data_IF_360022196175
#
_entry.id   IF_360022196175
#
_cell.length_a   1.000
_cell.length_b   1.000
_cell.length_c   1.000
_cell.angle_alpha   90.00
_cell.angle_beta   90.00
_cell.angle_gamma   90.00
#
_symmetry.space_group_name_H-M   'P 1'
#
loop_
_entity.id
_entity.type
_entity.pdbx_description
1 polymer ?
#
# COMPACT_ATOMS: atom_id res chain seq x y z
N UNK A 1 -31.97 16.35 -21.89
CA UNK A 1 -30.62 16.17 -21.82
C UNK A 1 -29.32 15.97 -23.08
N UNK A 2 -28.57 17.27 -23.14
CA UNK A 2 -27.79 17.29 -24.35
C UNK A 2 -26.85 16.36 -23.99
N UNK A 3 -26.99 15.44 -24.61
CA UNK A 3 -25.74 14.01 -24.13
C UNK A 3 -24.61 14.36 -25.11
N UNK A 4 -23.37 15.25 -24.20
CA UNK A 4 -22.40 15.44 -25.10
C UNK A 4 -21.64 13.98 -25.52
N UNK A 5 -21.21 14.12 -26.87
CA UNK A 5 -20.31 12.97 -27.45
C UNK A 5 -19.15 13.63 -27.70
N UNK A 6 -17.82 12.61 -27.35
CA UNK A 6 -16.68 12.59 -27.53
C UNK A 6 -16.16 11.60 -28.05
N UNK A 7 -14.77 12.07 -28.99
CA UNK A 7 -14.13 11.05 -29.52
C UNK A 7 -12.69 10.97 -28.33
N UNK A 8 -12.71 9.57 -28.25
CA UNK A 8 -10.70 9.67 -27.40
C UNK A 8 -9.92 9.50 -28.35
N UNK A 9 -9.17 10.91 -28.44
CA UNK A 9 -8.07 11.29 -28.80
C UNK A 9 -6.61 10.27 -28.44
N UNK A 10 -6.17 10.22 -27.49
CA UNK A 10 -5.46 9.68 -26.62
C UNK A 10 -5.48 9.17 -25.37
N UNK A 11 -4.82 8.24 -24.65
CA UNK A 11 -5.20 8.30 -23.13
C UNK A 11 -3.42 8.14 -22.46
N UNK A 12 -3.26 9.24 -22.19
CA UNK A 12 -1.69 9.75 -21.45
C UNK A 12 -1.76 8.92 -20.04
N UNK A 13 -1.52 7.95 -19.87
CA UNK A 13 -0.69 7.34 -18.52
C UNK A 13 -0.75 7.83 -17.39
N UNK A 14 0.65 8.42 -17.92
CA UNK A 14 1.65 9.31 -16.67
C UNK A 14 0.61 10.65 -15.99
N UNK A 15 -0.48 10.93 -16.83
CA UNK A 15 -1.22 12.21 -16.37
C UNK A 15 -2.67 11.52 -16.09
N UNK A 16 -3.16 11.03 -16.05
CA UNK A 16 -4.48 9.70 -15.85
C UNK A 16 -5.15 11.39 -17.19
N UNK A 17 -4.99 11.62 -17.71
CA UNK A 17 -5.50 12.46 -19.09
C UNK A 17 -6.11 11.60 -20.41
N UNK A 18 -7.52 11.67 -20.38
CA UNK A 18 -8.25 11.25 -21.73
C UNK A 18 -8.24 12.09 -22.21
N UNK A 19 -7.44 12.76 -23.29
CA UNK A 19 -7.52 13.82 -24.31
C UNK A 19 -8.74 13.09 -25.57
N UNK A 20 -9.52 14.11 -25.51
CA UNK A 20 -10.95 14.09 -25.99
C UNK A 20 -10.92 15.38 -27.16
N UNK A 21 -11.67 14.51 -28.37
CA UNK A 21 -12.17 15.87 -28.86
C UNK A 21 -13.72 15.70 -29.04
N UNK A 22 -14.28 16.64 -28.83
CA UNK A 22 -15.55 16.94 -28.45
C UNK A 22 -16.12 16.83 -30.21
N UNK A 23 -17.29 16.09 -30.23
CA UNK A 23 -17.93 15.58 -31.41
C UNK A 23 -19.69 16.89 -32.08
N UNK A 24 -20.08 16.84 -30.50
CA UNK A 24 -21.17 17.28 -30.38
C UNK A 24 -21.32 17.93 -29.12
N UNK A 25 -21.26 19.63 -28.36
CA UNK A 25 -21.33 19.70 -26.96
C UNK A 25 -21.63 21.18 -27.12
N UNK A 26 -22.50 21.63 -27.77
CA UNK A 26 -22.89 22.84 -27.66
C UNK A 26 -22.78 24.22 -26.62
N UNK A 27 -22.99 23.37 -25.12
CA UNK A 27 -22.44 24.05 -23.83
C UNK A 27 -20.87 23.95 -23.53
N UNK A 28 -20.22 23.43 -24.32
CA UNK A 28 -18.67 23.15 -24.13
C UNK A 28 -18.04 24.10 -24.69
N UNK A 29 -18.08 24.19 -25.69
CA UNK A 29 -17.43 25.70 -26.89
C UNK A 29 -17.30 26.85 -26.05
N UNK A 30 -18.52 27.23 -25.29
CA UNK A 30 -18.22 28.93 -24.93
C UNK A 30 -17.93 28.90 -23.46
N UNK A 31 -17.71 28.03 -22.95
CA UNK A 31 -17.11 27.83 -21.18
C UNK A 31 -16.06 27.39 -20.76
N UNK A 32 -15.46 26.62 -21.61
CA UNK A 32 -13.94 26.16 -20.74
C UNK A 32 -12.95 27.45 -21.78
N UNK A 33 -12.41 27.82 -20.56
CA UNK A 33 -11.20 28.31 -19.87
C UNK A 33 -10.06 27.66 -20.06
N UNK A 34 -9.14 27.22 -20.54
CA UNK A 34 -8.19 25.94 -21.54
C UNK A 34 -8.01 25.49 -19.95
N UNK A 35 -7.69 24.07 -18.97
CA UNK A 35 -6.80 23.48 -18.74
C UNK A 35 -7.55 21.64 -18.39
N UNK A 36 -6.86 21.10 -17.54
CA UNK A 36 -7.47 19.73 -17.57
C UNK A 36 -8.45 19.68 -16.34
N UNK A 37 -9.96 19.18 -16.58
CA UNK A 37 -10.86 18.96 -16.14
C UNK A 37 -10.54 17.57 -15.37
N UNK A 38 -11.29 17.37 -14.15
CA UNK A 38 -10.87 16.82 -13.10
C UNK A 38 -12.40 15.18 -13.70
N UNK A 39 -11.59 14.09 -13.78
CA UNK A 39 -12.31 13.07 -14.72
C UNK A 39 -13.49 12.66 -13.53
N UNK A 40 -14.61 12.65 -13.22
CA UNK A 40 -15.24 12.35 -11.81
C UNK A 40 -15.79 11.29 -12.90
N UNK A 41 -15.39 9.59 -12.31
CA UNK A 41 -16.56 8.82 -12.53
C UNK A 41 -17.58 8.47 -12.02
N UNK A 42 -18.87 8.90 -12.72
CA UNK A 42 -20.41 8.68 -12.25
C UNK A 42 -20.37 6.95 -12.02
N UNK A 43 -20.85 6.07 -11.05
CA UNK A 43 -21.14 4.70 -11.01
C UNK A 43 -22.69 4.92 -11.21
N UNK A 44 -22.97 3.92 -12.02
CA UNK A 44 -24.64 3.29 -11.91
C UNK A 44 -25.02 2.62 -10.59
N UNK A 45 -26.04 2.82 -10.18
CA UNK A 45 -26.96 2.81 -9.01
C UNK A 45 -26.59 1.05 -8.60
N UNK A 46 -26.51 0.03 -9.43
CA UNK A 46 -26.02 -1.30 -9.85
C UNK A 46 -24.76 -1.88 -10.43
N UNK A 47 -23.76 -0.28 -10.21
CA UNK A 47 -22.18 -0.80 -10.65
C UNK A 47 -21.55 -2.43 -10.00
N UNK A 48 -21.56 -2.43 -11.36
CA UNK A 48 -20.41 -3.88 -11.05
C UNK A 48 -18.73 -3.41 -10.51
N UNK A 49 -18.69 -4.65 -9.31
CA UNK A 49 -18.13 -4.71 -8.21
C UNK A 49 -16.37 -4.38 -9.04
N UNK A 50 -16.35 -4.71 -10.22
CA UNK A 50 -14.89 -3.88 -10.92
C UNK A 50 -14.83 -2.69 -11.52
N UNK A 51 -16.04 -2.13 -11.70
CA UNK A 51 -16.27 -0.55 -11.47
C UNK A 51 -16.29 0.43 -10.33
N UNK A 52 -16.57 -0.08 -8.93
CA UNK A 52 -16.60 0.79 -7.83
C UNK A 52 -15.06 0.50 -7.57
N UNK A 53 -14.23 -0.56 -7.93
CA UNK A 53 -12.66 -1.50 -7.52
C UNK A 53 -12.31 -0.21 -8.31
N UNK A 54 -12.48 0.40 -9.76
CA UNK A 54 -11.65 1.14 -10.56
C UNK A 54 -11.77 2.38 -9.63
N UNK A 55 -12.96 2.93 -9.59
CA UNK A 55 -12.97 4.29 -8.97
C UNK A 55 -12.07 4.27 -8.00
N UNK A 56 -12.18 3.26 -6.67
CA UNK A 56 -11.41 3.43 -5.61
C UNK A 56 -9.73 3.52 -5.83
N UNK A 57 -9.26 2.48 -6.57
CA UNK A 57 -7.82 2.42 -7.03
C UNK A 57 -7.30 3.90 -7.72
N UNK A 58 -8.11 4.55 -8.37
CA UNK A 58 -8.27 5.98 -9.50
C UNK A 58 -8.43 7.17 -8.12
N UNK A 59 -8.85 6.78 -7.15
CA UNK A 59 -9.67 7.99 -6.33
C UNK A 59 -7.62 7.91 -4.92
N UNK A 60 -6.67 7.29 -5.34
CA UNK A 60 -5.98 7.26 -4.18
C UNK A 60 -4.77 8.36 -4.58
N UNK A 61 -4.40 8.99 -3.55
CA UNK A 61 -3.18 10.51 -3.93
C UNK A 61 -2.13 9.49 -4.67
N UNK A 62 -1.96 10.05 -5.95
CA UNK A 62 -1.26 9.91 -6.56
C UNK A 62 0.47 10.38 -6.09
N UNK A 63 1.01 11.44 -5.09
CA UNK A 63 1.97 11.64 -4.58
C UNK A 63 2.54 10.36 -3.69
N UNK A 64 1.78 9.58 -2.99
CA UNK A 64 2.13 8.25 -2.56
C UNK A 64 2.69 7.25 -3.46
N UNK A 65 2.22 7.38 -4.48
CA UNK A 65 2.16 5.90 -5.24
C UNK A 65 3.58 6.20 -6.13
N UNK A 66 4.65 5.74 -4.89
CA UNK A 66 6.71 5.95 -5.12
C UNK A 66 6.78 4.56 -4.74
N UNK A 67 8.03 4.48 -5.00
CA UNK A 67 9.09 3.00 -4.80
C UNK A 67 8.21 1.99 -4.67
N UNK A 68 7.60 1.31 -3.34
CA UNK A 68 7.32 0.17 -2.85
C UNK A 68 5.71 0.49 -3.69
N UNK A 69 5.21 1.16 -3.45
CA UNK A 69 3.62 1.57 -3.78
C UNK A 69 3.52 2.29 -5.36
N UNK A 70 4.27 2.11 -5.86
CA UNK A 70 4.38 2.57 -7.53
C UNK A 70 2.85 1.87 -8.02
N UNK A 71 2.44 0.64 -7.95
CA UNK A 71 1.12 0.14 -8.06
C UNK A 71 0.03 0.71 -7.76
N UNK A 72 0.17 1.82 -7.19
CA UNK A 72 -1.16 2.28 -6.81
C UNK A 72 -1.78 1.62 -5.46
N UNK A 73 -3.08 2.58 -4.86
CA UNK A 73 -3.76 1.69 -4.36
C UNK A 73 -4.54 0.49 -5.04
N UNK A 74 -4.63 -0.58 -3.80
CA UNK A 74 -5.49 -2.07 -4.48
C UNK A 74 -6.40 -2.16 -3.56
N UNK A 75 -7.85 -2.36 -4.06
CA UNK A 75 -8.61 -2.95 -3.43
C UNK A 75 -9.30 -3.86 -3.95
N UNK A 76 -9.76 -4.94 -3.46
CA UNK A 76 -10.73 -6.07 -3.55
C UNK A 76 -12.36 -5.68 -3.19
N UNK A 77 -13.51 -5.48 -4.27
CA UNK A 77 -14.33 -5.80 -3.91
C UNK A 77 -15.45 -6.83 -4.09
N UNK A 78 -16.41 -7.00 -3.84
CA UNK A 78 -17.36 -8.17 -3.99
C UNK A 78 -19.17 -7.74 -3.86
N UNK A 79 -19.16 -8.19 -4.83
CA UNK A 79 -20.89 -7.26 -5.15
C UNK A 79 -22.20 -8.69 -4.13
N UNK A 80 -23.32 -7.96 -4.04
CA UNK A 80 -24.13 -8.53 -3.44
C UNK A 80 -25.44 -8.28 -3.93
N UNK A 81 -26.61 -9.18 -4.59
CA UNK A 81 -27.65 -8.84 -5.08
C UNK A 81 -28.35 -9.05 -3.70
N UNK A 82 -29.02 -7.84 -3.14
CA UNK A 82 -29.94 -8.14 -2.01
C UNK A 82 -31.50 -8.68 -1.86
N UNK A 83 -32.35 -8.78 -3.13
CA UNK A 83 -33.35 -8.77 -3.35
C UNK A 83 -33.70 -8.48 -4.84
N UNK A 84 -35.47 -8.73 -4.83
CA UNK A 84 -36.00 -8.33 -6.56
C UNK A 84 -36.18 -7.01 -6.19
N UNK A 85 -36.06 -6.35 -5.48
CA UNK A 85 -36.36 -4.80 -5.41
C UNK A 85 -35.15 -4.18 -5.79
N UNK A 86 -33.93 -4.99 -6.37
CA UNK A 86 -32.56 -4.52 -7.13
C UNK A 86 -31.65 -3.57 -5.98
N UNK A 87 -32.06 -3.48 -4.47
CA UNK A 87 -31.20 -3.60 -3.57
C UNK A 87 -29.97 -3.87 -3.76
N UNK A 88 -28.38 -3.42 -3.50
CA UNK A 88 -27.27 -3.80 -3.80
C UNK A 88 -26.69 -3.62 -2.62
N UNK A 89 -25.36 -4.23 -2.31
CA UNK A 89 -24.08 -4.16 -1.34
C UNK A 89 -22.71 -4.91 -2.23
N UNK A 90 -21.47 -3.88 -1.62
CA UNK A 90 -20.35 -4.00 -2.13
C UNK A 90 -19.67 -4.13 -0.85
N UNK A 91 -18.94 -5.17 -0.68
CA UNK A 91 -17.97 -5.66 0.41
C UNK A 91 -16.77 -5.33 -0.05
N UNK A 92 -16.00 -3.96 0.10
CA UNK A 92 -15.08 -3.15 -0.29
C UNK A 92 -13.62 -3.74 0.91
N UNK A 93 -12.32 -4.75 0.23
CA UNK A 93 -11.64 -4.37 1.17
C UNK A 93 -10.27 -3.67 0.64
N UNK A 94 -9.22 -2.98 1.44
CA UNK A 94 -8.37 -2.32 0.55
C UNK A 94 -6.95 -3.47 1.07
N UNK A 95 -6.33 -3.42 0.31
CA UNK A 95 -5.41 -4.63 0.04
C UNK A 95 -4.29 -4.04 0.27
N UNK A 96 -3.48 -2.84 -0.43
CA UNK A 96 -2.59 -1.74 -0.84
C UNK A 96 -2.92 -0.17 -0.63
N UNK A 97 -2.60 0.32 0.32
CA UNK A 97 -2.83 2.11 0.86
C UNK A 97 -1.27 2.49 0.27
N UNK A 98 -1.09 3.16 -0.46
CA UNK A 98 -0.04 4.11 -0.82
C UNK A 98 0.77 4.60 0.57
N UNK A 99 1.87 4.82 0.58
CA UNK A 99 2.30 5.12 2.23
C UNK A 99 2.21 5.16 3.48
N UNK A 100 1.69 3.73 3.61
CA UNK A 100 1.19 2.99 4.53
C UNK A 100 1.89 1.53 4.41
N UNK A 101 2.87 1.69 5.83
CA UNK A 101 3.61 0.30 5.85
C UNK A 101 3.45 -0.71 7.24
N UNK A 102 3.02 -2.04 7.10
CA UNK A 102 3.19 -2.88 5.23
C UNK A 102 1.53 -2.42 4.74
N UNK A 103 1.27 -2.76 3.14
CA UNK A 103 0.76 -2.13 2.50
C UNK A 103 -0.86 -1.94 2.84
N UNK A 104 -0.99 -3.71 3.25
CA UNK A 104 -2.55 -3.26 4.13
C UNK A 104 -2.88 -2.42 4.97
N UNK A 105 -1.83 -1.88 5.65
CA UNK A 105 -2.08 -1.24 7.44
C UNK A 105 -2.41 0.43 6.92
N UNK A 106 -2.99 0.58 7.83
CA UNK A 106 -3.91 2.20 8.11
C UNK A 106 -5.19 2.07 7.45
N UNK A 107 -5.66 3.11 8.50
CA UNK A 107 -7.56 3.18 8.60
C UNK A 107 -7.65 4.01 7.18
N UNK A 108 -8.98 3.84 6.26
CA UNK A 108 -8.85 4.73 5.22
C UNK A 108 -9.89 5.32 5.99
N UNK A 109 -10.56 6.57 5.54
CA UNK A 109 -11.53 7.56 6.19
C UNK A 109 -12.93 7.01 5.37
N UNK A 110 -13.91 7.08 5.99
CA UNK A 110 -15.32 6.89 5.50
C UNK A 110 -15.40 7.29 4.11
N UNK A 111 -15.93 6.62 3.10
CA UNK A 111 -16.11 7.21 1.64
C UNK A 111 -17.22 7.80 1.76
N UNK A 112 -16.97 9.13 1.05
CA UNK A 112 -18.26 9.86 0.97
C UNK A 112 -18.86 9.75 -0.56
N UNK A 113 -20.29 9.30 -0.56
CA UNK A 113 -21.04 9.42 -1.56
C UNK A 113 -21.38 10.73 -1.87
N UNK A 114 -21.64 10.90 -3.32
CA UNK A 114 -22.04 12.42 -3.70
C UNK A 114 -22.89 11.30 -4.86
N UNK A 115 -24.44 12.04 -5.41
CA UNK A 115 -25.16 11.76 -6.18
C UNK A 115 -25.60 12.65 -7.33
N UNK A 116 -25.11 12.63 -8.33
CA UNK A 116 -24.89 13.32 -10.27
C UNK A 116 -26.36 13.60 -10.14
N UNK A 117 -26.21 15.19 -10.30
CA UNK A 117 -27.80 16.15 -10.34
C UNK A 117 -28.49 15.18 -11.73
N UNK A 118 -29.74 15.38 -11.57
CA UNK A 118 -30.77 15.05 -10.91
C UNK A 118 -30.49 14.54 -9.28
N UNK A 119 -30.64 15.03 -8.60
CA UNK A 119 -30.63 14.04 -7.65
C UNK A 119 -31.89 13.69 -7.29
N UNK A 120 -31.74 11.93 -7.04
CA UNK A 120 -33.12 10.93 -7.77
C UNK A 120 -34.23 11.00 -6.75
N UNK A 121 -35.70 11.09 -7.26
CA UNK A 121 -36.38 11.61 -5.97
C UNK A 121 -36.88 10.32 -5.15
N UNK A 122 -36.28 9.17 -5.77
CA UNK A 122 -36.51 8.12 -4.39
C UNK A 122 -35.68 8.06 -3.31
N UNK A 123 -35.99 7.77 -1.94
CA UNK A 123 -35.23 7.62 -0.62
C UNK A 123 -34.52 6.48 -1.06
N UNK A 124 -33.24 6.92 -2.05
CA UNK A 124 -32.03 6.17 -2.23
C UNK A 124 -31.08 6.40 -1.66
N UNK A 125 -31.05 5.71 0.03
CA UNK A 125 -30.21 5.93 0.94
C UNK A 125 -29.17 4.80 0.63
N UNK A 126 -27.68 5.57 0.35
CA UNK A 126 -26.53 4.80 -0.14
C UNK A 126 -25.78 4.72 1.59
N UNK A 127 -26.03 3.38 2.21
CA UNK A 127 -25.38 3.79 3.66
C UNK A 127 -24.10 2.74 3.92
N UNK A 128 -22.98 3.29 4.60
CA UNK A 128 -21.86 3.05 4.61
C UNK A 128 -21.23 2.91 5.60
N UNK A 129 -20.65 1.69 6.15
CA UNK A 129 -20.28 0.85 7.44
C UNK A 129 -19.22 0.21 7.17
N UNK A 130 -18.01 0.67 8.14
CA UNK A 130 -16.55 0.29 8.44
C UNK A 130 -17.00 -0.86 9.35
N UNK A 131 -16.65 -1.91 8.54
CA UNK A 131 -16.74 -3.41 8.89
C UNK A 131 -15.37 -3.93 9.53
N UNK A 132 -14.31 -3.18 9.56
CA UNK A 132 -13.18 -3.43 10.32
C UNK A 132 -12.44 -2.00 10.25
N UNK A 133 -11.79 -1.99 10.52
CA UNK A 133 -10.93 -0.87 11.07
C UNK A 133 -9.06 -1.20 11.12
N UNK A 134 -8.62 -0.06 9.52
CA UNK A 134 -7.03 -1.00 9.68
C UNK A 134 -6.53 -0.65 10.45
N UNK A 135 -5.00 -1.16 10.83
CA UNK A 135 -3.81 -1.43 11.54
C UNK A 135 -3.18 -0.11 12.02
N UNK A 136 -2.67 0.57 12.98
CA UNK A 136 -1.60 1.06 12.90
C UNK A 136 -0.31 0.78 11.70
N UNK A 137 0.22 1.66 10.77
CA UNK A 137 1.37 1.29 10.29
C UNK A 137 2.60 1.73 10.96
N UNK A 138 3.22 0.94 10.75
CA UNK A 138 4.65 1.11 11.14
C UNK A 138 5.48 2.62 10.37
N UNK A 139 5.86 2.63 11.54
CA UNK A 139 6.86 4.06 11.80
C UNK A 139 7.92 4.10 12.81
N UNK A 140 8.85 5.43 12.49
CA UNK A 140 9.32 5.47 13.90
C UNK A 140 10.66 5.11 13.67
N UNK A 141 11.56 5.12 14.59
CA UNK A 141 12.93 4.39 14.91
C UNK A 141 13.22 3.20 15.81
N UNK A 142 14.44 2.20 15.89
CA UNK A 142 14.34 1.79 17.07
C UNK A 142 16.23 1.95 17.06
N UNK A 143 16.89 1.49 17.91
CA UNK A 143 18.11 1.57 18.25
C UNK A 143 18.42 -0.25 18.36
N UNK A 144 19.58 0.30 17.52
CA UNK A 144 20.47 -1.33 17.69
C UNK A 144 21.59 -1.23 18.57
N UNK A 145 22.34 -2.05 19.40
CA UNK A 145 23.25 -2.26 20.48
C UNK A 145 23.94 -2.99 20.35
N UNK A 146 25.11 -3.49 20.03
CA UNK A 146 26.37 -4.40 20.10
C UNK A 146 27.07 -4.09 21.07
N UNK A 147 26.84 -2.52 22.28
CA UNK A 147 28.06 -2.48 22.44
C UNK A 147 29.43 -1.80 22.22
N UNK A 148 29.24 -1.24 20.92
CA UNK A 148 29.78 -0.21 19.97
C UNK A 148 30.59 0.68 21.19
N UNK A 149 31.63 0.80 21.34
CA UNK A 149 32.60 2.36 22.26
C UNK A 149 31.70 3.72 21.76
N UNK A 150 31.09 3.28 19.90
CA UNK A 150 30.59 4.71 19.61
C UNK A 150 28.95 4.44 19.78
N UNK A 151 28.61 3.83 20.78
CA UNK A 151 27.52 4.10 21.39
C UNK A 151 26.40 3.22 20.54
N UNK A 152 24.81 2.96 20.54
CA UNK A 152 23.58 2.16 20.05
C UNK A 152 23.43 2.71 18.31
N UNK A 153 22.87 2.25 17.14
CA UNK A 153 23.00 2.92 16.15
C UNK A 153 21.66 3.00 15.67
N UNK A 154 20.74 4.43 15.66
CA UNK A 154 19.32 4.45 15.51
C UNK A 154 19.14 3.79 13.79
N UNK A 155 18.40 3.15 13.59
CA UNK A 155 17.86 2.48 12.47
C UNK A 155 16.37 2.52 12.28
N UNK A 156 16.27 3.40 10.90
CA UNK A 156 14.64 3.74 10.64
C UNK A 156 14.19 2.31 10.19
N UNK A 157 12.20 2.26 10.85
CA UNK A 157 12.00 1.13 10.18
C UNK A 157 12.04 0.34 8.99
N UNK A 158 12.12 1.37 8.25
CA UNK A 158 11.92 1.31 6.29
C UNK A 158 13.74 1.00 5.62
N UNK A 159 14.72 1.31 6.88
CA UNK A 159 15.85 0.96 6.05
C UNK A 159 16.16 0.09 4.95
N UNK A 160 16.96 0.25 3.98
CA UNK A 160 17.20 -0.64 3.57
C UNK A 160 18.33 -1.82 4.13
N UNK A 161 18.48 -2.99 3.61
CA UNK A 161 19.45 -4.27 4.06
C UNK A 161 20.56 -3.77 4.08
N UNK A 162 21.39 -2.93 2.81
CA UNK A 162 22.82 -2.26 2.68
C UNK A 162 22.86 -0.92 3.85
N UNK A 163 22.02 -0.18 4.52
CA UNK A 163 22.36 0.82 5.06
C UNK A 163 22.57 0.17 6.64
N UNK A 164 21.45 -0.73 6.97
CA UNK A 164 21.22 -1.73 8.11
C UNK A 164 23.23 -2.28 7.84
N UNK A 165 23.36 -2.88 7.18
CA UNK A 165 24.50 -3.87 6.96
C UNK A 165 25.68 -2.89 6.77
N UNK A 166 25.95 -1.72 6.46
CA UNK A 166 26.80 -0.78 6.66
C UNK A 166 27.01 -0.20 7.94
N UNK A 167 25.71 0.26 8.63
CA UNK A 167 25.59 0.47 10.26
C UNK A 167 26.13 -0.44 11.15
N UNK A 168 26.02 -1.83 10.88
CA UNK A 168 26.23 -2.93 11.71
C UNK A 168 28.27 -3.16 11.35
N UNK A 169 28.44 -3.13 9.95
CA UNK A 169 29.64 -3.14 9.91
C UNK A 169 30.70 -2.30 10.63
N UNK A 170 29.98 -1.05 10.99
CA UNK A 170 30.63 0.37 11.82
C UNK A 170 30.85 0.14 13.10
N UNK A 171 29.98 -1.10 14.09
CA UNK A 171 30.54 -1.32 15.00
C UNK A 171 31.93 -1.69 15.21
N UNK A 172 32.35 -1.39 16.46
CA UNK A 172 34.10 -1.89 16.44
C UNK A 172 33.83 -3.45 16.96
N UNK A 173 32.86 -3.49 17.70
CA UNK A 173 32.41 -5.01 19.08
C UNK A 173 31.76 -5.77 17.58
N UNK A 174 31.77 -5.53 16.53
CA UNK A 174 31.39 -6.21 15.31
C UNK A 174 32.24 -6.02 14.16
N UNK A 175 32.32 -7.55 13.55
CA UNK A 175 32.89 -7.56 12.32
C UNK A 175 32.60 -7.37 11.11
N UNK A 176 32.59 -8.40 10.29
CA UNK A 176 31.76 -8.60 9.24
C UNK A 176 30.49 -9.12 8.71
N UNK A 177 29.52 -8.49 8.59
CA UNK A 177 27.96 -8.82 8.83
C UNK A 177 27.58 -9.07 6.75
N UNK A 178 26.59 -9.72 6.84
CA UNK A 178 25.71 -9.78 5.63
C UNK A 178 24.27 -9.80 6.44
N UNK A 179 23.40 -8.16 5.77
CA UNK A 179 21.64 -8.19 5.97
C UNK A 179 21.09 -8.68 4.79
N UNK A 180 20.06 -9.38 4.98
CA UNK A 180 18.89 -9.37 4.08
C UNK A 180 17.43 -8.70 4.71
N UNK A 181 16.80 -8.36 4.05
CA UNK A 181 15.55 -7.91 4.49
C UNK A 181 14.07 -8.76 3.76
N UNK A 182 13.44 -8.79 4.61
CA UNK A 182 12.61 -9.44 4.13
C UNK A 182 10.89 -9.12 4.67
N UNK A 183 9.68 -8.90 3.80
CA UNK A 183 8.82 -8.60 3.89
C UNK A 183 7.71 -9.61 4.35
N UNK A 184 6.95 -9.77 5.86
CA UNK A 184 6.50 -10.46 6.76
C UNK A 184 5.13 -10.21 6.95
N UNK A 185 3.64 -10.81 6.88
CA UNK A 185 4.05 -12.13 6.15
C UNK A 185 3.84 -12.32 4.99
N UNK A 186 4.84 -12.73 3.95
CA UNK A 186 4.71 -12.92 2.49
C UNK A 186 5.53 -14.44 1.67
N UNK A 187 4.94 -14.77 1.15
CA UNK A 187 5.19 -16.18 -0.11
C UNK A 187 6.65 -16.39 -0.04
N UNK A 188 7.62 -14.98 -0.45
CA UNK A 188 9.32 -15.52 -0.02
C UNK A 188 9.57 -16.11 1.66
N UNK A 189 8.60 -15.62 2.19
CA UNK A 189 9.19 -16.13 3.54
C UNK A 189 8.16 -17.62 3.95
N UNK A 190 8.20 -18.06 2.91
CA UNK A 190 7.56 -19.68 3.45
C UNK A 190 5.73 -19.68 3.66
N UNK A 191 4.77 -18.78 3.44
CA UNK A 191 3.91 -18.12 3.45
C UNK A 191 2.97 -19.30 2.65
N UNK A 192 2.20 -19.90 2.20
CA UNK A 192 1.83 -20.96 1.02
C UNK A 192 -0.01 -20.18 1.18
N UNK A 193 -0.31 -20.19 1.99
CA UNK A 193 -1.92 -19.60 2.09
C UNK A 193 -1.84 -18.05 2.90
N UNK A 194 -3.44 -18.09 2.43
CA UNK A 194 -4.46 -16.53 2.20
C UNK A 194 -3.94 -16.47 3.85
N UNK A 195 -4.19 -17.19 4.57
CA UNK A 195 -4.46 -17.43 5.86
C UNK A 195 -3.07 -16.82 6.31
N UNK A 196 -1.70 -17.18 6.13
CA UNK A 196 -0.56 -16.34 6.30
C UNK A 196 -0.53 -15.15 5.74
N UNK A 197 -0.41 -15.08 4.45
CA UNK A 197 -0.25 -14.52 3.32
C UNK A 197 -0.97 -12.92 3.39
N UNK A 198 -0.65 -11.78 4.07
CA UNK A 198 -1.55 -10.85 3.29
C UNK A 198 -0.66 -9.44 3.67
N UNK A 199 -1.27 -8.40 3.34
CA UNK A 199 -1.10 -7.12 2.99
C UNK A 199 0.41 -7.10 1.65
N UNK A 200 1.42 -7.45 1.95
CA UNK A 200 2.45 -7.52 0.58
C UNK A 200 2.28 -7.87 -0.30
N UNK A 201 1.74 -9.13 -0.71
CA UNK A 201 1.52 -10.18 -1.71
C UNK A 201 0.27 -9.25 -2.76
N UNK A 202 -0.82 -8.20 -1.68
CA UNK A 202 -1.58 -7.54 -2.52
C UNK A 202 -2.57 -8.70 -2.43
N UNK A 203 -2.67 -9.54 -1.38
CA UNK A 203 -3.72 -11.30 -0.77
C UNK A 203 -4.53 -9.78 0.21
N UNK A 204 -5.78 -10.16 0.77
CA UNK A 204 -6.42 -9.93 1.86
C UNK A 204 -5.96 -11.27 3.04
N UNK A 205 -5.14 -9.70 4.14
CA UNK A 205 -4.92 -10.61 5.23
C UNK A 205 -6.83 -11.26 5.59
N UNK A 206 -6.81 -12.46 6.00
CA UNK A 206 -7.63 -13.30 6.27
C UNK A 206 -7.57 -13.24 8.07
N UNK A 207 -6.61 -13.17 8.70
CA UNK A 207 -6.90 -13.38 10.60
C UNK A 207 -6.12 -11.98 11.13
N UNK A 208 -7.55 -11.30 11.54
CA UNK A 208 -6.92 -10.02 12.25
C UNK A 208 -5.78 -10.43 13.37
N UNK A 209 -5.10 -9.14 13.41
CA UNK A 209 -3.96 -9.13 14.13
C UNK A 209 -2.61 -9.69 13.92
N UNK A 210 -2.64 -10.31 12.26
CA UNK A 210 -1.64 -10.99 11.75
C UNK A 210 -0.61 -9.73 11.84
N UNK A 211 0.83 -9.91 12.51
CA UNK A 211 2.19 -9.03 12.58
C UNK A 211 2.40 -9.32 10.91
N UNK A 212 2.02 -7.93 10.32
CA UNK A 212 2.88 -7.25 9.39
C UNK A 212 4.17 -6.58 9.52
N UNK A 213 4.78 -6.44 8.81
CA UNK A 213 6.28 -5.84 8.74
C UNK A 213 7.48 -6.48 8.27
N UNK A 214 8.56 -5.93 8.37
CA UNK A 214 10.38 -6.19 8.18
C UNK A 214 10.64 -7.55 9.42
N UNK A 215 11.41 -8.27 8.58
CA UNK A 215 12.03 -9.61 9.25
C UNK A 215 13.95 -8.91 8.77
N UNK A 216 14.39 -8.60 9.49
CA UNK A 216 16.29 -8.70 9.23
C UNK A 216 16.80 -9.68 9.34
N UNK A 217 17.21 -10.53 8.34
CA UNK A 217 18.13 -11.80 8.69
C UNK A 217 19.69 -11.24 8.58
N UNK A 218 19.82 -11.20 10.07
CA UNK A 218 21.72 -10.48 9.72
C UNK A 218 22.67 -12.13 10.03
N UNK A 219 23.67 -12.03 9.27
CA UNK A 219 24.63 -13.12 9.07
C UNK A 219 25.91 -12.78 9.49
N UNK A 220 26.42 -13.22 10.82
CA UNK A 220 27.85 -12.95 11.00
C UNK A 220 29.04 -13.30 9.75
N UNK A 221 29.75 -12.95 9.47
CA UNK A 221 30.76 -13.64 8.31
C UNK A 221 31.78 -13.53 9.01
N UNK A 222 32.28 -12.39 9.96
CA UNK A 222 33.80 -12.78 10.98
C UNK A 222 33.27 -12.02 12.09
N UNK A 223 33.61 -13.00 13.26
CA UNK A 223 33.39 -12.54 14.45
C UNK A 223 34.72 -12.16 15.05
N UNK A 224 34.74 -10.88 15.92
CA UNK A 224 35.69 -10.41 17.02
C UNK A 224 35.75 -11.52 17.78
N UNK A 225 37.18 -11.80 18.26
CA UNK A 225 37.93 -13.23 19.28
C UNK A 225 38.13 -12.43 20.29
N UNK A 226 38.05 -13.58 21.40
CA UNK A 226 38.09 -12.74 23.08
C UNK A 226 39.57 -12.58 23.37
N UNK A 227 40.29 -13.18 22.16
CA UNK A 227 42.03 -12.75 22.58
C UNK A 227 42.60 -12.15 21.23
N UNK A 228 42.90 -11.04 21.12
CA UNK A 228 43.76 -10.23 20.09
C UNK A 228 43.39 -10.92 18.38
N UNK A 229 42.50 -10.76 18.12
CA UNK A 229 42.12 -11.18 16.82
C UNK A 229 40.75 -11.47 16.67
N UNK A 230 40.49 -12.41 15.58
CA UNK A 230 39.01 -12.32 14.76
C UNK A 230 39.07 -13.87 15.51
N UNK A 231 37.82 -14.66 15.25
CA UNK A 231 37.53 -15.64 15.54
C UNK A 231 37.77 -16.96 14.00
N UNK A 232 38.72 -17.89 14.88
CA UNK A 232 39.27 -18.70 13.28
C UNK A 232 38.42 -20.03 13.75
N UNK A 233 38.13 -20.58 12.60
CA UNK A 233 37.75 -20.28 10.78
C UNK A 233 36.75 -18.44 11.10
N UNK A 234 36.93 -17.87 10.16
CA UNK A 234 36.29 -16.36 10.05
C UNK A 234 34.99 -16.88 10.38
N UNK A 235 34.42 -16.37 11.21
CA UNK A 235 32.69 -16.31 11.10
C UNK A 235 32.31 -17.47 12.28
N UNK A 236 33.16 -18.01 13.20
CA UNK A 236 32.76 -19.28 14.33
C UNK A 236 32.75 -18.15 15.38
N UNK A 237 32.21 -18.87 16.72
CA UNK A 237 31.90 -18.39 17.58
C UNK A 237 30.40 -17.43 17.62
N UNK A 238 29.64 -17.99 19.02
CA UNK A 238 28.45 -17.60 19.16
C UNK A 238 28.37 -16.44 19.75
N UNK A 239 27.29 -15.54 18.50
CA UNK A 239 27.01 -13.74 18.92
C UNK A 239 25.81 -14.18 19.27
N UNK A 240 25.57 -13.23 20.51
CA UNK A 240 24.41 -12.82 21.00
C UNK A 240 22.99 -12.23 20.43
N UNK A 241 22.04 -12.96 20.41
CA UNK A 241 21.06 -12.46 19.23
C UNK A 241 20.50 -10.60 19.57
N UNK A 242 20.33 -10.43 18.93
CA UNK A 242 19.75 -8.54 19.24
C UNK A 242 18.64 -9.62 20.23
N UNK A 243 18.00 -8.66 21.06
CA UNK A 243 17.26 -8.66 22.08
C UNK A 243 16.18 -7.19 21.79
#
# INVERSE_FOLDING_TARGET
YAGCVFTVVSVTPAGNFIDVVDQDCVAMHTALTGGPFAITMVLPWNAAATQVQRVLQAAADKTFETGIWATGRRVSVQKTVLGKYGAVSWLIRFLFNPGLTPPGAGNINPLIVSFASPVPTCLCAVTIMETQRGSVPLSGDFTVDYHSSDGPRTVHYDSTSDRLERMLNEMNTLGLVKVSKFNIPSIAMGCTTTACAGGWDGAVVANDGTRGGYRWKVRFLKNPGTYNGLTYPPGTGNMNALN
#
